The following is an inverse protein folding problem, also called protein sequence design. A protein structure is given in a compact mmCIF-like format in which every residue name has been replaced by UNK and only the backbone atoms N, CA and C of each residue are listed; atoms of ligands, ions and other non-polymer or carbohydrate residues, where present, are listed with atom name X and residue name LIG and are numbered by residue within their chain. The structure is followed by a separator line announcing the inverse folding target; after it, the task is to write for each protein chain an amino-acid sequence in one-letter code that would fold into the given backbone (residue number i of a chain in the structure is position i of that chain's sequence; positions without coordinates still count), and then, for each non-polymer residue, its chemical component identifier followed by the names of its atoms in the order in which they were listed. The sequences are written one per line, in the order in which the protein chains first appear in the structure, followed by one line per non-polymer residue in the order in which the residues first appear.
data_IF_562081914067
#
_entry.id   IF_562081914067
#
_cell.length_a   1.000
_cell.length_b   1.000
_cell.length_c   1.000
_cell.angle_alpha   90.00
_cell.angle_beta   90.00
_cell.angle_gamma   90.00
#
_symmetry.space_group_name_H-M   'P 1'
#
loop_
_entity.id
_entity.type
_entity.pdbx_description
1 polymer ?
#
# COMPACT_ATOMS: atom_id res chain seq x y z
N UNK A 1 1.49 40.13 29.08
CA UNK A 1 0.26 39.43 28.75
C UNK A 1 0.51 38.68 28.24
N UNK A 2 0.43 37.47 29.40
CA UNK A 2 0.64 35.71 28.99
C UNK A 2 -0.46 35.07 28.17
N UNK A 3 -0.13 34.20 27.05
CA UNK A 3 -1.24 33.01 27.21
C UNK A 3 -0.52 32.45 26.13
N UNK A 4 0.43 31.28 25.63
CA UNK A 4 0.55 30.37 25.27
C UNK A 4 -0.22 29.12 25.18
N UNK A 5 -0.92 28.78 24.18
CA UNK A 5 -1.97 27.26 24.82
C UNK A 5 -1.31 26.34 25.10
N UNK A 6 -1.16 25.26 25.87
CA UNK A 6 -0.71 24.43 26.02
C UNK A 6 -1.99 23.43 25.87
N UNK A 7 -1.10 22.76 23.87
CA UNK A 7 -1.68 21.55 23.71
C UNK A 7 -1.44 20.01 24.32
N UNK A 8 -2.14 19.65 25.67
CA UNK A 8 -1.39 18.10 25.81
C UNK A 8 -2.28 16.99 24.41
N UNK A 9 -1.31 16.55 24.02
CA UNK A 9 -1.20 15.30 23.15
C UNK A 9 -1.16 13.92 23.99
N UNK A 10 -2.48 13.75 24.53
CA UNK A 10 -3.15 12.72 24.64
C UNK A 10 -3.29 11.64 23.81
N UNK A 11 -2.40 10.49 23.55
CA UNK A 11 -2.16 9.46 22.81
C UNK A 11 -2.63 8.53 23.18
N UNK A 12 -4.25 7.97 22.68
CA UNK A 12 -4.99 6.88 23.13
C UNK A 12 -4.49 5.60 22.38
N UNK A 13 -3.76 4.35 22.59
CA UNK A 13 -3.83 4.05 22.12
C UNK A 13 -4.72 2.47 22.79
N UNK A 14 -5.55 2.53 21.50
CA UNK A 14 -6.42 1.04 21.45
C UNK A 14 -6.12 0.06 20.97
N UNK A 15 -5.29 -0.97 21.58
CA UNK A 15 -5.80 -2.26 21.51
C UNK A 15 -6.60 -2.98 21.57
N UNK A 16 -7.40 -3.81 20.75
CA UNK A 16 -8.34 -4.72 20.78
C UNK A 16 -7.88 -6.07 20.44
N UNK A 17 -7.70 -7.13 21.36
CA UNK A 17 -7.43 -7.96 21.31
C UNK A 17 -8.46 -9.30 21.40
N UNK A 18 -8.61 -10.44 20.81
CA UNK A 18 -9.48 -11.38 21.34
C UNK A 18 -10.46 -11.95 20.05
N UNK A 19 -11.42 -12.65 19.75
CA UNK A 19 -10.82 -14.19 20.13
C UNK A 19 -11.13 -14.86 18.49
N UNK A 20 -10.47 -16.20 18.84
CA UNK A 20 -10.48 -17.47 17.94
C UNK A 20 -11.88 -17.88 18.09
N UNK A 21 -12.55 -18.14 16.94
CA UNK A 21 -13.86 -19.76 17.47
C UNK A 21 -13.17 -20.21 15.99
N UNK A 22 -13.25 -21.65 16.41
CA UNK A 22 -13.31 -22.43 15.68
C UNK A 22 -14.58 -22.91 14.33
N UNK A 23 -14.05 -23.04 13.08
CA UNK A 23 -14.66 -23.83 12.12
C UNK A 23 -14.12 -24.80 11.40
N UNK A 24 -14.76 -26.21 12.12
CA UNK A 24 -13.68 -27.25 11.22
C UNK A 24 -14.79 -28.42 10.60
N UNK A 25 -15.02 -27.88 9.47
CA UNK A 25 -15.84 -29.47 8.73
C UNK A 25 -15.01 -30.43 8.19
N UNK A 26 -14.65 -31.85 8.59
CA UNK A 26 -14.74 -32.76 7.59
C UNK A 26 -14.17 -33.69 7.17
N UNK A 27 -12.89 -34.11 7.40
CA UNK A 27 -12.18 -35.27 6.66
C UNK A 27 -13.18 -36.30 6.51
N UNK A 28 -13.24 -36.62 4.89
CA UNK A 28 -13.89 -37.54 4.15
C UNK A 28 -12.03 -38.62 3.96
N UNK A 29 -11.95 -39.80 5.36
CA UNK A 29 -11.27 -41.39 4.73
C UNK A 29 -12.81 -41.65 4.32
N UNK A 30 -12.15 -41.97 2.31
CA UNK A 30 -12.29 -43.43 1.60
C UNK A 30 -11.32 -44.56 2.02
N UNK A 31 -11.59 -45.54 2.57
CA UNK A 31 -10.99 -46.87 2.96
C UNK A 31 -10.94 -47.62 2.11
N UNK A 32 -9.59 -47.97 1.40
CA UNK A 32 -9.75 -49.38 0.73
C UNK A 32 -8.72 -49.83 0.98
N UNK A 33 -9.14 -51.20 1.97
CA UNK A 33 -8.02 -51.98 2.52
C UNK A 33 -7.89 -53.03 1.74
N UNK A 34 -6.35 -53.61 1.33
CA UNK A 34 -5.73 -54.67 0.85
C UNK A 34 -4.87 -55.00 1.63
N UNK A 35 -4.90 -56.35 2.00
CA UNK A 35 -4.20 -57.07 3.20
C UNK A 35 -2.76 -57.66 2.10
N UNK A 36 -1.91 -57.87 2.94
CA UNK A 36 -0.90 -58.44 2.22
C UNK A 36 0.40 -58.60 3.86
N UNK A 37 0.57 -60.15 3.85
CA UNK A 37 0.68 -60.74 4.95
C UNK A 37 2.16 -60.66 5.41
N UNK A 38 2.44 -60.71 6.51
CA UNK A 38 3.38 -60.61 7.19
C UNK A 38 4.58 -61.87 6.77
N UNK A 39 5.59 -61.60 6.10
CA UNK A 39 6.84 -62.23 6.11
C UNK A 39 8.12 -61.77 6.93
N UNK A 40 8.74 -62.40 8.10
CA UNK A 40 9.91 -61.66 8.56
C UNK A 40 10.63 -62.40 7.76
N UNK A 41 11.39 -61.44 6.89
CA UNK A 41 12.67 -61.04 6.47
C UNK A 41 14.02 -60.52 7.17
N UNK A 42 14.97 -60.69 7.25
CA UNK A 42 16.25 -60.26 8.14
C UNK A 42 16.32 -58.74 8.17
N UNK A 43 16.80 -58.09 8.79
CA UNK A 43 17.21 -56.74 9.44
C UNK A 43 18.57 -56.53 8.65
N UNK A 44 18.66 -55.76 7.10
CA UNK A 44 19.56 -54.91 6.75
C UNK A 44 19.64 -53.84 6.91
N UNK A 45 20.88 -52.99 7.17
CA UNK A 45 21.02 -51.85 7.17
C UNK A 45 20.49 -50.95 6.47
N UNK A 46 19.82 -49.92 6.63
CA UNK A 46 19.20 -48.82 5.62
C UNK A 46 20.47 -48.13 5.31
N UNK A 47 20.16 -48.28 3.66
CA UNK A 47 21.22 -47.60 2.62
C UNK A 47 20.95 -46.24 2.58
N UNK A 48 21.78 -45.09 3.24
CA UNK A 48 21.93 -44.08 2.45
C UNK A 48 21.56 -43.76 1.39
N UNK A 49 19.70 -43.30 1.01
CA UNK A 49 19.32 -42.53 -0.33
C UNK A 49 20.09 -41.40 -0.48
N UNK A 50 20.69 -41.04 -1.40
CA UNK A 50 21.20 -39.27 -2.10
C UNK A 50 19.72 -38.72 -1.96
N UNK A 51 20.29 -37.57 -0.69
CA UNK A 51 18.88 -36.69 -0.25
C UNK A 51 19.42 -35.60 -1.78
N UNK A 52 17.84 -35.89 -1.91
CA UNK A 52 17.22 -34.91 -3.32
C UNK A 52 17.78 -33.57 -2.65
N UNK A 53 18.18 -32.48 -3.77
CA UNK A 53 18.48 -31.44 -3.35
C UNK A 53 17.12 -30.39 -2.64
N UNK A 54 17.13 -30.24 -2.06
CA UNK A 54 16.24 -29.43 -1.36
C UNK A 54 16.11 -28.01 -2.11
N UNK A 55 15.46 -27.32 -2.72
CA UNK A 55 15.12 -26.47 -3.43
C UNK A 55 14.95 -25.12 -1.87
N UNK A 56 15.91 -24.82 -2.27
CA UNK A 56 16.27 -23.75 -1.15
C UNK A 56 14.79 -22.22 -1.59
N UNK A 57 13.88 -22.16 -1.12
CA UNK A 57 13.18 -20.79 -1.03
C UNK A 57 13.80 -19.71 -0.78
N UNK A 58 14.13 -18.60 -1.59
CA UNK A 58 14.65 -17.39 -1.26
C UNK A 58 13.69 -16.60 -1.04
N UNK A 59 13.33 -16.34 0.45
CA UNK A 59 11.90 -15.48 0.70
C UNK A 59 12.32 -13.86 0.03
N UNK A 60 11.40 -13.69 -1.14
CA UNK A 60 11.73 -12.86 -1.78
C UNK A 60 10.00 -11.59 -1.11
N UNK A 61 10.44 -10.31 -0.29
CA UNK A 61 9.53 -9.88 0.18
C UNK A 61 9.26 -8.38 -1.06
N UNK A 62 7.92 -7.98 -1.04
CA UNK A 62 7.72 -6.78 -2.22
C UNK A 62 6.74 -6.00 -1.71
N UNK A 63 7.10 -4.64 -1.19
CA UNK A 63 6.01 -3.83 -0.96
C UNK A 63 5.60 -3.02 -2.58
N UNK A 64 4.89 -2.66 -2.59
CA UNK A 64 4.36 -1.42 -3.50
C UNK A 64 3.52 -0.24 -2.88
N UNK A 65 3.87 1.03 -3.12
CA UNK A 65 2.94 1.94 -3.13
C UNK A 65 2.97 3.15 -3.88
N UNK A 66 2.09 3.72 -4.48
CA UNK A 66 1.43 4.35 -5.30
C UNK A 66 1.36 5.95 -4.63
N UNK A 67 2.28 6.58 -5.76
CA UNK A 67 2.89 7.95 -5.84
C UNK A 67 1.99 8.93 -6.72
N UNK A 68 1.43 10.24 -6.06
CA UNK A 68 0.74 10.71 -6.98
C UNK A 68 1.64 12.27 -7.17
N UNK A 69 1.41 12.89 -8.47
CA UNK A 69 2.24 13.78 -8.87
C UNK A 69 1.56 14.91 -10.05
N UNK A 70 1.66 16.05 -9.96
CA UNK A 70 1.16 17.17 -10.82
C UNK A 70 2.18 17.88 -11.64
N UNK A 71 1.90 18.86 -12.68
CA UNK A 71 3.05 19.29 -13.51
C UNK A 71 2.47 20.23 -13.91
N UNK A 72 2.83 21.06 -14.18
CA UNK A 72 2.60 22.41 -14.81
C UNK A 72 2.51 22.49 -15.96
N UNK A 73 1.56 21.39 -16.93
CA UNK A 73 1.40 21.42 -18.16
C UNK A 73 -0.59 20.66 -17.79
N UNK A 74 -0.93 20.42 -16.65
CA UNK A 74 -1.97 20.02 -16.23
C UNK A 74 -2.56 18.83 -16.06
N UNK A 75 -1.11 18.06 -16.40
CA UNK A 75 -0.97 16.63 -15.81
C UNK A 75 -0.86 16.25 -14.48
N UNK A 76 -1.68 14.84 -14.20
CA UNK A 76 -1.58 14.79 -12.60
C UNK A 76 -1.26 13.27 -12.86
N UNK A 77 0.13 12.76 -11.94
CA UNK A 77 0.34 11.34 -12.33
C UNK A 77 0.52 10.02 -11.67
N UNK A 78 -0.08 9.08 -12.13
CA UNK A 78 0.21 8.06 -10.48
C UNK A 78 1.54 7.03 -11.08
N UNK A 79 2.32 6.87 -9.68
CA UNK A 79 3.41 6.07 -10.00
C UNK A 79 3.69 5.09 -8.96
N UNK A 80 3.94 4.04 -9.37
CA UNK A 80 4.39 2.81 -8.36
C UNK A 80 5.56 2.52 -8.24
N UNK A 81 5.73 2.81 -7.03
CA UNK A 81 7.22 2.87 -6.10
C UNK A 81 7.14 1.23 -6.11
N UNK A 82 7.76 0.30 -6.17
CA UNK A 82 7.94 -1.12 -5.87
C UNK A 82 8.94 -1.29 -5.11
N UNK A 83 9.36 -1.57 -3.73
CA UNK A 83 10.73 -2.16 -3.16
C UNK A 83 10.59 -3.46 -2.86
N UNK A 84 11.86 -4.11 -2.99
CA UNK A 84 12.22 -5.70 -3.43
C UNK A 84 13.01 -5.98 -2.47
N UNK A 85 13.04 -7.01 -1.43
CA UNK A 85 14.01 -7.02 -0.20
C UNK A 85 13.98 -8.95 -0.75
N UNK A 86 14.97 -9.56 -1.45
CA UNK A 86 15.50 -10.49 -1.13
C UNK A 86 16.24 -11.36 0.03
N UNK A 87 15.62 -11.80 0.90
CA UNK A 87 16.50 -12.37 1.87
C UNK A 87 17.59 -13.62 1.39
N UNK A 88 18.59 -13.35 1.16
CA UNK A 88 19.41 -14.30 0.81
C UNK A 88 19.95 -15.01 1.98
N UNK A 89 19.45 -15.88 3.26
CA UNK A 89 20.21 -16.44 4.08
C UNK A 89 20.61 -17.75 3.76
N UNK A 90 21.86 -18.00 3.76
CA UNK A 90 22.48 -19.23 4.13
C UNK A 90 22.52 -19.63 4.89
N UNK A 91 21.82 -19.23 6.20
CA UNK A 91 21.90 -19.86 7.66
C UNK A 91 20.08 -20.43 7.86
N UNK A 92 19.80 -21.15 7.89
CA UNK A 92 18.41 -21.84 7.63
C UNK A 92 18.17 -21.87 8.82
N UNK A 93 18.20 -21.25 10.33
CA UNK A 93 17.56 -20.83 11.38
C UNK A 93 17.33 -19.41 12.48
N UNK A 94 17.32 -18.38 11.48
CA UNK A 94 17.16 -17.57 12.71
C UNK A 94 16.60 -16.39 11.54
N UNK A 95 15.06 -15.91 12.13
CA UNK A 95 14.91 -14.87 11.10
C UNK A 95 14.83 -13.31 11.89
N UNK A 96 16.11 -13.12 12.11
CA UNK A 96 15.95 -11.37 12.50
C UNK A 96 15.67 -10.92 11.28
N UNK A 97 14.68 -10.16 11.60
CA UNK A 97 14.43 -9.06 10.50
C UNK A 97 15.77 -7.75 10.64
N UNK A 98 16.32 -7.75 11.48
CA UNK A 98 17.84 -6.77 11.80
C UNK A 98 18.85 -7.45 11.63
N UNK A 99 19.57 -7.94 10.09
CA UNK A 99 20.49 -8.81 9.70
C UNK A 99 21.12 -7.07 9.44
N UNK A 100 22.36 -6.93 10.27
CA UNK A 100 23.00 -6.34 9.57
C UNK A 100 24.19 -6.86 8.76
N UNK A 101 23.79 -7.75 8.29
CA UNK A 101 24.51 -8.89 6.93
C UNK A 101 24.31 -8.37 5.55
N UNK A 102 25.25 -8.12 5.14
CA UNK A 102 25.34 -7.39 3.31
C UNK A 102 25.38 -8.49 2.63
N UNK A 103 24.54 -9.08 2.50
CA UNK A 103 23.76 -10.23 1.86
C UNK A 103 22.67 -10.39 1.40
N UNK A 104 21.72 -9.15 2.18
CA UNK A 104 20.33 -8.50 1.38
C UNK A 104 20.50 -7.81 0.12
N UNK A 105 19.62 -8.41 -0.81
CA UNK A 105 19.38 -7.50 -2.33
C UNK A 105 18.27 -6.95 -2.01
N UNK A 106 18.97 -5.02 -1.54
CA UNK A 106 17.39 -3.99 -2.02
C UNK A 106 17.66 -3.90 -3.60
N UNK A 107 16.46 -3.87 -4.04
CA UNK A 107 16.28 -3.26 -5.19
C UNK A 107 14.46 -2.87 -5.28
N UNK A 108 15.10 -1.01 -6.42
CA UNK A 108 14.18 -0.50 -6.16
C UNK A 108 13.82 0.37 -7.42
N UNK A 109 11.87 0.02 -7.74
CA UNK A 109 11.60 0.77 -8.76
C UNK A 109 10.67 1.93 -8.90
N UNK A 110 10.79 2.95 -9.71
CA UNK A 110 9.67 3.63 -9.91
C UNK A 110 9.35 3.46 -11.55
N UNK A 111 7.63 3.32 -11.91
CA UNK A 111 7.26 3.18 -12.58
C UNK A 111 6.02 4.03 -12.76
N UNK A 112 5.57 4.87 -14.04
CA UNK A 112 4.62 5.84 -13.96
C UNK A 112 3.89 4.71 -15.09
N UNK A 113 2.17 4.61 -13.62
CA UNK A 113 1.35 3.83 -14.33
C UNK A 113 0.21 4.72 -14.77
N UNK A 114 -0.21 5.84 -14.78
CA UNK A 114 -0.79 6.28 -15.45
C UNK A 114 -0.71 8.20 -15.27
N UNK A 115 -0.94 8.71 -16.64
CA UNK A 115 -0.65 10.32 -16.76
C UNK A 115 -2.03 10.77 -17.57
N UNK A 116 -2.84 12.11 -16.97
CA UNK A 116 -4.23 12.08 -16.84
C UNK A 116 -3.85 13.66 -16.97
N UNK A 117 -4.58 14.31 -18.26
CA UNK A 117 -4.17 16.23 -18.56
C UNK A 117 -5.79 16.53 -17.90
N UNK A 118 -5.92 16.78 -16.95
CA UNK A 118 -7.24 17.34 -16.40
C UNK A 118 -7.41 18.44 -15.37
N UNK A 119 -6.39 18.75 -14.40
CA UNK A 119 -5.89 19.58 -13.07
C UNK A 119 -5.81 20.83 -14.08
N UNK A 120 -6.72 21.47 -15.09
CA UNK A 120 -6.36 23.07 -15.11
C UNK A 120 -4.69 22.91 -15.88
N UNK A 121 -4.46 24.01 -16.05
CA UNK A 121 -3.31 24.34 -16.40
C UNK A 121 -1.44 24.84 -15.78
N UNK A 122 -2.21 25.14 -14.28
CA UNK A 122 -0.81 25.02 -13.38
C UNK A 122 -1.60 24.48 -11.58
N UNK A 123 -1.40 22.99 -12.27
CA UNK A 123 -1.87 22.20 -10.81
C UNK A 123 -0.62 22.47 -10.12
N UNK A 124 -1.38 22.79 -8.67
CA UNK A 124 -0.40 23.65 -7.67
C UNK A 124 -0.40 22.45 -6.35
N UNK A 125 -1.46 22.05 -6.45
CA UNK A 125 -1.60 21.22 -4.68
C UNK A 125 -2.57 19.64 -5.12
N UNK A 126 -2.41 18.81 -4.42
CA UNK A 126 -2.33 17.29 -4.46
C UNK A 126 -2.95 16.94 -2.89
N UNK A 127 -4.35 16.64 -3.07
CA UNK A 127 -4.65 16.20 -1.74
C UNK A 127 -5.46 14.86 -1.87
N UNK A 128 -4.72 13.91 -1.18
CA UNK A 128 -5.75 12.39 -1.32
C UNK A 128 -6.38 11.99 0.23
N UNK A 129 -7.60 11.58 -0.28
CA UNK A 129 -8.43 10.75 0.93
C UNK A 129 -8.54 9.83 0.32
N UNK A 130 -7.59 8.88 1.26
CA UNK A 130 -7.43 7.51 1.29
C UNK A 130 -8.76 6.87 2.05
N UNK A 131 -9.73 7.31 2.31
CA UNK A 131 -10.77 6.21 2.82
C UNK A 131 -11.42 6.13 1.47
N UNK A 132 -11.59 7.14 0.39
CA UNK A 132 -12.79 7.32 -0.72
C UNK A 132 -11.82 7.04 -1.91
N UNK A 133 -10.56 7.20 -1.70
CA UNK A 133 -9.56 6.57 -2.74
C UNK A 133 -9.70 8.09 -3.86
N UNK A 134 -10.17 9.35 -3.20
CA UNK A 134 -10.06 10.04 -4.10
C UNK A 134 -8.85 11.06 -4.15
N UNK A 135 -8.63 11.79 -5.05
CA UNK A 135 -6.98 12.59 -5.39
C UNK A 135 -7.79 13.81 -5.52
N UNK A 136 -7.87 14.88 -4.84
CA UNK A 136 -8.27 16.35 -5.06
C UNK A 136 -7.53 16.92 -5.75
N UNK A 137 -7.27 17.17 -7.13
CA UNK A 137 -6.02 18.33 -7.16
C UNK A 137 -6.57 19.89 -7.54
N UNK A 138 -5.58 20.63 -7.18
CA UNK A 138 -6.20 22.42 -7.50
C UNK A 138 -5.45 22.75 -8.36
N UNK A 139 -5.50 23.39 -9.27
CA UNK A 139 -4.91 24.22 -10.56
C UNK A 139 -5.02 25.68 -9.69
N UNK A 140 -4.33 26.42 -9.67
CA UNK A 140 -4.12 27.95 -9.22
C UNK A 140 -4.40 29.04 -10.30
N UNK A 141 -4.27 28.70 -11.60
CA UNK A 141 -4.67 29.34 -12.83
C UNK A 141 -3.97 30.94 -12.35
N UNK A 142 -3.20 31.31 -12.64
CA UNK A 142 -1.98 32.86 -12.51
C UNK A 142 -2.76 34.08 -13.38
N UNK A 143 -3.41 33.49 -14.68
CA UNK A 143 -3.54 35.05 -15.56
C UNK A 143 -4.92 35.63 -14.91
N UNK A 144 -4.94 36.82 -14.97
CA UNK A 144 -5.80 37.75 -14.75
C UNK A 144 -7.08 37.81 -15.85
N UNK A 145 -8.43 37.47 -15.06
CA UNK A 145 -9.38 37.24 -15.26
C UNK A 145 -9.64 35.45 -15.61
N UNK A 146 -8.73 34.62 -15.54
CA UNK A 146 -9.01 33.57 -15.36
C UNK A 146 -9.09 32.63 -13.94
N UNK A 147 -10.11 31.40 -13.97
CA UNK A 147 -10.73 30.82 -13.00
C UNK A 147 -9.49 29.81 -12.38
N UNK A 148 -9.15 29.44 -10.90
CA UNK A 148 -8.72 28.31 -10.42
C UNK A 148 -9.53 27.07 -10.94
N UNK A 149 -9.11 25.97 -10.66
CA UNK A 149 -10.10 24.74 -10.85
C UNK A 149 -9.71 24.04 -9.63
N UNK A 150 -10.53 22.84 -8.90
CA UNK A 150 -10.53 21.97 -8.23
C UNK A 150 -11.02 20.52 -8.79
N UNK A 151 -10.39 19.74 -9.51
CA UNK A 151 -10.85 18.33 -9.63
C UNK A 151 -10.59 17.46 -8.63
N UNK A 152 -11.66 16.78 -8.46
CA UNK A 152 -11.83 15.64 -8.03
C UNK A 152 -11.50 14.28 -9.16
N UNK A 153 -10.82 12.86 -8.79
CA UNK A 153 -10.22 12.26 -9.20
C UNK A 153 -10.06 10.75 -8.30
N UNK A 154 -10.95 9.94 -8.95
CA UNK A 154 -10.68 8.86 -8.57
C UNK A 154 -9.07 7.86 -8.55
N UNK A 155 -8.87 7.19 -7.69
CA UNK A 155 -7.35 6.90 -7.84
C UNK A 155 -7.93 5.32 -7.29
N UNK A 156 -7.79 4.22 -8.85
CA UNK A 156 -7.80 3.56 -8.90
C UNK A 156 -6.79 2.23 -8.43
N UNK A 157 -7.46 1.42 -7.78
CA UNK A 157 -6.05 0.36 -6.63
C UNK A 157 -4.99 -0.28 -8.37
N UNK A 158 -5.66 0.06 -9.25
CA UNK A 158 -4.28 -0.64 -10.33
C UNK A 158 -3.67 0.35 -10.58
N UNK A 159 -3.79 1.69 -10.13
CA UNK A 159 -2.80 3.26 -9.97
C UNK A 159 -3.24 3.79 -11.44
N UNK A 160 -4.53 3.63 -11.87
CA UNK A 160 -5.37 4.46 -13.10
C UNK A 160 -5.77 5.64 -12.42
N UNK A 161 -6.08 6.66 -12.99
CA UNK A 161 -6.80 8.29 -12.48
C UNK A 161 -7.92 8.43 -13.37
N UNK A 162 -8.65 8.35 -12.72
CA UNK A 162 -10.44 8.87 -13.26
C UNK A 162 -10.87 10.19 -12.87
N UNK A 163 -11.18 11.10 -13.82
CA UNK A 163 -11.78 12.17 -13.71
C UNK A 163 -13.30 11.86 -12.83
N UNK A 164 -13.62 12.61 -12.25
CA UNK A 164 -15.29 12.03 -10.92
C UNK A 164 -15.48 13.63 -11.18
N UNK A 165 -14.98 14.71 -11.13
CA UNK A 165 -15.89 15.82 -11.24
C UNK A 165 -15.00 16.96 -11.22
N UNK A 166 -14.78 18.41 -11.62
CA UNK A 166 -14.41 19.59 -11.77
C UNK A 166 -15.43 20.84 -10.96
N UNK A 167 -14.67 21.71 -10.48
CA UNK A 167 -15.57 23.19 -10.59
C UNK A 167 -14.36 23.81 -10.63
N UNK A 168 -14.79 25.19 -11.16
CA UNK A 168 -14.33 26.55 -10.98
C UNK A 168 -13.79 26.72 -9.34
N UNK A 169 -12.62 26.97 -9.12
CA UNK A 169 -12.32 27.97 -7.99
C UNK A 169 -11.81 29.45 -8.40
N UNK A 170 -11.70 30.20 -7.14
CA UNK A 170 -11.38 31.47 -7.47
C UNK A 170 -9.14 31.43 -7.70
N UNK A 171 -9.11 32.08 -8.35
CA UNK A 171 -7.34 31.97 -8.74
C UNK A 171 -6.83 32.07 -7.10
N UNK A 172 -5.37 31.38 -7.40
CA UNK A 172 -4.48 31.36 -6.24
C UNK A 172 -4.53 30.25 -5.70
N UNK A 173 -5.37 29.20 -5.26
CA UNK A 173 -5.31 28.12 -4.92
C UNK A 173 -4.00 27.45 -4.62
N UNK A 174 -3.32 27.67 -3.99
CA UNK A 174 -1.50 26.82 -4.09
C UNK A 174 -1.64 25.51 -2.81
N UNK A 175 -2.39 25.47 -1.87
CA UNK A 175 -2.77 24.83 -0.64
C UNK A 175 -4.10 23.97 -0.71
N UNK A 176 -4.39 22.76 -0.02
CA UNK A 176 -5.50 22.10 0.07
C UNK A 176 -5.46 21.09 1.49
N UNK A 177 -6.61 20.70 2.28
CA UNK A 177 -6.74 19.79 2.91
C UNK A 177 -8.41 19.61 3.19
N UNK A 178 -8.22 18.21 3.52
CA UNK A 178 -9.47 17.73 3.81
C UNK A 178 -10.30 17.66 5.49
N UNK A 179 -11.30 18.37 5.70
CA UNK A 179 -12.24 18.66 6.91
C UNK A 179 -12.99 17.21 6.94
N UNK A 180 -13.02 16.50 8.12
CA UNK A 180 -14.73 15.87 8.17
C UNK A 180 -15.86 16.07 9.41
N UNK A 181 -16.66 16.63 8.92
CA UNK A 181 -17.63 16.78 9.78
C UNK A 181 -17.62 15.11 10.92
N UNK A 182 -17.17 15.20 11.93
CA UNK A 182 -17.13 13.87 12.97
C UNK A 182 -19.07 13.70 13.33
N UNK A 183 -20.01 14.64 13.42
CA UNK A 183 -21.43 14.32 13.14
C UNK A 183 -22.23 13.39 12.02
N UNK A 184 -22.00 14.06 11.09
CA UNK A 184 -22.59 13.85 9.63
C UNK A 184 -21.57 12.70 9.15
N UNK A 185 -20.24 12.65 9.09
CA UNK A 185 -19.68 12.19 8.24
C UNK A 185 -18.94 12.83 6.51
N UNK A 186 -19.70 14.12 6.62
CA UNK A 186 -19.55 14.73 5.82
C UNK A 186 -18.44 15.06 5.43
N UNK A 187 -17.97 15.30 4.32
CA UNK A 187 -16.13 15.94 3.96
C UNK A 187 -16.29 17.21 2.83
N UNK A 188 -15.29 17.78 3.10
CA UNK A 188 -15.05 19.24 2.54
C UNK A 188 -13.39 19.63 2.32
N UNK A 189 -13.01 20.31 1.18
CA UNK A 189 -11.81 20.34 1.09
C UNK A 189 -11.93 22.20 1.43
N UNK A 190 -11.05 22.56 1.66
CA UNK A 190 -10.59 24.06 1.98
C UNK A 190 -9.39 23.93 0.75
N UNK A 191 -9.70 25.21 0.68
CA UNK A 191 -8.36 25.77 -0.58
C UNK A 191 -7.90 27.22 -0.10
N UNK A 192 -6.37 27.09 0.26
CA UNK A 192 -6.06 28.24 0.39
C UNK A 192 -4.23 29.20 -0.18
N UNK A 193 -4.58 30.46 -0.68
CA UNK A 193 -3.58 30.97 -0.85
C UNK A 193 -1.94 31.00 0.13
#
# INVERSE_FOLDING_TARGET
INMYPHFQFQFQLHLHLLSLLLFIPSLFLSSSSSLVSAEQHQLQPPQLQPQQPQQEQHQQVQHQRTLYASHYSGYVYSLSLTLTLNHNNIDNNNIDIIDNNDNDIFSETLTQTSSLQTCGDLPSWLTYDSSTRTLYCVDESYAEGRNGSLTALAAVGDGSLIELAKTETRAGGVASTIYTDNNTGRKYVAIAH
#
